data_IF_090303206620
#
_entry.id   IF_090303206620
#
_cell.length_a   1.000
_cell.length_b   1.000
_cell.length_c   1.000
_cell.angle_alpha   90.00
_cell.angle_beta   90.00
_cell.angle_gamma   90.00
#
_symmetry.space_group_name_H-M   'P 1'
#
loop_
_entity.id
_entity.type
_entity.pdbx_description
1 polymer ?
#
# COMPACT_ATOMS: atom_id res chain seq x y z
N UNK A 1 -32.86 17.78 70.42
CA UNK A 1 -32.51 16.07 70.36
C UNK A 1 -33.93 15.34 69.77
N UNK A 2 -33.39 15.12 68.48
CA UNK A 2 -34.55 15.39 67.02
C UNK A 2 -34.07 13.74 67.13
N UNK A 3 -35.27 13.01 66.70
CA UNK A 3 -34.54 11.23 66.60
C UNK A 3 -34.67 11.34 64.76
N UNK A 4 -33.93 11.32 64.12
CA UNK A 4 -33.86 10.34 63.00
C UNK A 4 -34.71 9.12 62.76
N UNK A 5 -35.63 8.88 62.57
CA UNK A 5 -36.13 6.89 62.43
C UNK A 5 -35.93 6.88 61.05
N UNK A 6 -35.11 5.79 61.12
CA UNK A 6 -34.27 5.17 60.15
C UNK A 6 -35.65 4.06 59.63
N UNK A 7 -36.18 4.36 58.15
CA UNK A 7 -36.95 3.37 57.77
C UNK A 7 -36.28 2.46 56.33
N UNK A 8 -35.65 1.29 56.50
CA UNK A 8 -34.67 0.55 55.99
C UNK A 8 -36.37 0.00 55.31
N UNK A 9 -36.25 0.04 53.64
CA UNK A 9 -36.96 -0.71 52.73
C UNK A 9 -36.34 -2.16 52.12
N UNK A 10 -36.92 -2.95 52.88
CA UNK A 10 -36.73 -4.50 52.43
C UNK A 10 -36.81 -4.32 50.86
N UNK A 11 -36.16 -4.67 50.15
CA UNK A 11 -36.14 -4.50 48.82
C UNK A 11 -35.88 -6.26 48.58
N UNK A 12 -37.47 -6.67 48.10
CA UNK A 12 -37.48 -7.74 48.19
C UNK A 12 -36.32 -8.40 46.63
N UNK A 13 -35.44 -9.28 47.16
CA UNK A 13 -34.68 -9.71 45.61
C UNK A 13 -36.15 -10.35 44.40
N UNK A 14 -36.62 -10.10 43.71
CA UNK A 14 -36.81 -10.57 42.82
C UNK A 14 -35.65 -10.86 41.70
N UNK A 15 -34.99 -11.62 41.22
CA UNK A 15 -33.87 -12.09 40.77
C UNK A 15 -34.86 -12.35 39.32
N UNK A 16 -34.90 -11.12 37.98
CA UNK A 16 -35.36 -11.50 37.22
C UNK A 16 -34.46 -12.27 36.21
N UNK A 17 -35.04 -13.90 35.95
CA UNK A 17 -34.37 -14.52 35.16
C UNK A 17 -34.36 -13.81 33.92
N UNK A 18 -33.09 -13.95 33.09
CA UNK A 18 -32.61 -13.05 31.95
C UNK A 18 -33.79 -14.57 31.13
N UNK A 19 -34.51 -13.78 30.55
CA UNK A 19 -34.59 -14.62 28.94
C UNK A 19 -34.36 -13.89 28.06
N UNK A 20 -33.04 -14.92 27.59
CA UNK A 20 -32.13 -14.26 26.38
C UNK A 20 -32.85 -14.97 25.33
N UNK A 21 -33.20 -13.82 24.29
CA UNK A 21 -34.46 -14.00 22.87
C UNK A 21 -33.27 -14.30 22.10
N UNK A 22 -33.25 -15.36 21.41
CA UNK A 22 -32.50 -15.96 20.73
C UNK A 22 -32.71 -15.40 19.44
N UNK A 23 -33.89 -14.91 18.84
CA UNK A 23 -34.19 -14.30 17.88
C UNK A 23 -33.56 -12.97 17.61
N UNK A 24 -33.62 -12.47 18.71
CA UNK A 24 -32.90 -10.74 18.36
C UNK A 24 -31.37 -11.01 18.33
N UNK A 25 -30.42 -12.04 18.77
CA UNK A 25 -29.34 -12.64 18.64
C UNK A 25 -29.13 -13.32 17.35
N UNK A 26 -30.02 -13.83 16.40
CA UNK A 26 -29.97 -14.09 15.43
C UNK A 26 -29.94 -12.57 14.24
N UNK A 27 -30.97 -12.30 14.97
CA UNK A 27 -31.02 -10.87 13.69
C UNK A 27 -30.00 -9.95 13.72
N UNK A 28 -29.10 -9.91 14.70
CA UNK A 28 -27.76 -9.09 15.09
C UNK A 28 -26.91 -9.72 14.50
N UNK A 29 -26.76 -10.66 14.66
CA UNK A 29 -25.77 -11.45 13.62
C UNK A 29 -25.56 -11.29 12.26
N UNK A 30 -26.80 -11.77 11.92
CA UNK A 30 -27.09 -11.25 10.24
C UNK A 30 -26.72 -10.16 10.37
N UNK A 31 -27.32 -9.08 10.83
CA UNK A 31 -26.89 -7.37 10.19
C UNK A 31 -25.27 -7.10 10.67
N UNK A 32 -24.70 -7.98 11.19
CA UNK A 32 -22.82 -7.22 11.53
C UNK A 32 -22.12 -8.30 10.35
N UNK A 33 -22.96 -9.58 9.98
CA UNK A 33 -22.15 -10.46 8.81
C UNK A 33 -22.63 -9.67 7.60
N UNK A 34 -23.81 -8.82 7.31
CA UNK A 34 -23.86 -8.23 6.26
C UNK A 34 -23.33 -7.17 6.17
N UNK A 35 -23.21 -6.23 6.88
CA UNK A 35 -22.58 -4.96 7.18
C UNK A 35 -20.62 -5.35 7.20
N UNK A 36 -20.38 -6.16 7.62
CA UNK A 36 -18.82 -6.67 8.00
C UNK A 36 -18.36 -7.37 6.24
N UNK A 37 -19.37 -7.53 5.46
CA UNK A 37 -19.28 -8.27 3.90
C UNK A 37 -19.10 -7.08 3.24
N UNK A 38 -20.05 -5.95 3.39
CA UNK A 38 -19.93 -5.00 2.41
C UNK A 38 -18.87 -4.12 2.61
N UNK A 39 -18.39 -3.85 3.98
CA UNK A 39 -17.53 -3.39 3.95
C UNK A 39 -15.98 -3.80 3.41
N UNK A 40 -15.86 -5.35 3.67
CA UNK A 40 -14.87 -5.65 3.15
C UNK A 40 -14.25 -5.57 1.83
N UNK A 41 -16.00 -6.45 1.20
CA UNK A 41 -15.59 -5.93 -0.46
C UNK A 41 -15.34 -4.81 -1.13
N UNK A 42 -16.09 -3.41 -0.40
CA UNK A 42 -15.77 -1.73 -0.18
C UNK A 42 -14.47 -1.82 -0.36
N UNK A 43 -13.60 -2.16 0.34
CA UNK A 43 -12.08 -2.31 1.23
C UNK A 43 -10.78 -2.89 -0.13
N UNK A 44 -11.70 -3.79 -0.60
CA UNK A 44 -11.21 -4.75 -1.85
C UNK A 44 -11.19 -4.43 -3.13
N UNK A 45 -12.29 -3.64 -3.40
CA UNK A 45 -12.64 -3.36 -4.45
C UNK A 45 -11.79 -1.62 -4.32
N UNK A 46 -11.90 -0.89 -3.62
CA UNK A 46 -11.22 0.61 -3.58
C UNK A 46 -9.76 -0.23 -3.48
N UNK A 47 -9.17 -1.38 -2.76
CA UNK A 47 -7.45 -1.45 -3.27
C UNK A 47 -7.42 -1.95 -4.31
N UNK A 48 -8.42 -2.95 -5.71
CA UNK A 48 -7.96 -3.46 -6.39
C UNK A 48 -7.94 -2.05 -7.55
N UNK A 49 -8.38 -0.82 -7.04
CA UNK A 49 -8.39 0.16 -8.31
C UNK A 49 -7.29 1.00 -8.00
N UNK A 50 -6.98 1.17 -6.66
CA UNK A 50 -5.50 1.54 -6.32
C UNK A 50 -4.25 1.11 -6.90
N UNK A 51 -3.97 -0.47 -6.50
CA UNK A 51 -3.38 -0.87 -7.59
C UNK A 51 -3.53 -0.66 -9.02
N UNK A 52 -4.20 -0.54 -9.56
CA UNK A 52 -4.66 -0.49 -11.09
C UNK A 52 -4.00 0.83 -11.16
N UNK A 53 -4.25 1.63 -10.53
CA UNK A 53 -3.96 2.94 -10.76
C UNK A 53 -2.17 3.26 -10.69
N UNK A 54 -1.81 2.62 -9.84
CA UNK A 54 -0.50 3.06 -9.40
C UNK A 54 0.61 1.66 -10.41
N UNK A 55 -0.48 0.39 -10.93
CA UNK A 55 0.25 0.04 -12.09
C UNK A 55 0.26 0.88 -13.19
N UNK A 56 -0.38 1.59 -13.43
CA UNK A 56 -1.08 2.47 -14.97
C UNK A 56 -0.24 3.37 -14.71
N UNK A 57 0.38 4.33 -13.74
CA UNK A 57 0.72 5.29 -13.25
C UNK A 57 2.36 4.55 -13.67
N UNK A 58 2.94 3.99 -13.06
CA UNK A 58 3.87 2.94 -13.53
C UNK A 58 4.49 2.85 -15.02
N UNK A 59 3.29 1.87 -15.88
CA UNK A 59 3.67 1.70 -17.25
C UNK A 59 3.04 2.79 -17.94
N UNK A 60 2.85 4.20 -17.37
CA UNK A 60 2.97 5.67 -18.11
C UNK A 60 4.83 5.90 -17.66
N UNK A 61 5.41 5.89 -16.69
CA UNK A 61 6.53 5.84 -16.17
C UNK A 61 7.50 4.84 -17.26
N UNK A 62 7.23 4.12 -17.99
CA UNK A 62 7.88 3.05 -18.71
C UNK A 62 8.46 4.04 -19.76
N UNK A 63 9.64 5.01 -19.41
CA UNK A 63 10.43 5.40 -20.16
C UNK A 63 10.46 4.49 -21.55
N UNK A 64 10.16 4.98 -22.39
CA UNK A 64 9.87 3.86 -23.88
C UNK A 64 10.99 3.48 -24.26
N UNK A 65 11.58 2.10 -23.81
CA UNK A 65 12.83 1.91 -24.00
C UNK A 65 13.23 1.73 -25.32
N UNK A 66 13.79 3.32 -25.00
CA UNK A 66 14.28 3.16 -27.08
C UNK A 66 15.77 2.87 -26.61
N UNK A 67 15.64 2.46 -27.63
CA UNK A 67 17.63 1.62 -28.10
C UNK A 67 18.10 3.17 -28.62
N UNK A 68 19.49 3.03 -27.26
CA UNK A 68 20.31 3.56 -27.77
C UNK A 68 21.03 3.53 -28.78
N UNK A 69 21.51 4.72 -29.54
CA UNK A 69 22.49 5.01 -30.69
C UNK A 69 23.71 3.15 -30.04
N UNK A 70 24.21 2.90 -31.11
CA UNK A 70 24.97 2.34 -31.24
C UNK A 70 26.24 2.53 -30.78
N UNK A 71 26.56 3.66 -31.02
CA UNK A 71 27.81 4.13 -30.18
C UNK A 71 27.92 4.50 -28.32
N UNK A 72 26.67 4.83 -28.17
CA UNK A 72 26.38 5.01 -26.83
C UNK A 72 26.18 3.24 -26.11
N UNK A 73 26.02 2.62 -27.00
CA UNK A 73 26.07 0.94 -26.24
C UNK A 73 27.91 0.50 -26.28
N UNK A 74 28.31 0.62 -27.18
CA UNK A 74 29.55 0.80 -27.25
C UNK A 74 30.77 1.39 -26.07
N UNK A 75 30.29 2.81 -25.68
CA UNK A 75 30.58 3.21 -24.88
C UNK A 75 30.55 2.73 -23.18
N UNK A 76 29.15 1.93 -23.29
CA UNK A 76 28.82 1.33 -21.76
C UNK A 76 29.17 -0.11 -21.83
N UNK A 77 29.67 -1.04 -23.21
CA UNK A 77 30.81 -1.99 -22.93
C UNK A 77 32.43 -1.92 -22.46
N UNK A 78 32.33 -0.62 -23.17
CA UNK A 78 33.96 0.06 -22.67
C UNK A 78 34.37 0.10 -21.52
N UNK A 79 33.30 0.79 -21.16
CA UNK A 79 33.11 1.16 -19.47
C UNK A 79 32.86 -0.07 -18.89
N UNK A 80 32.72 -0.78 -18.82
CA UNK A 80 32.27 -2.38 -18.50
C UNK A 80 33.28 -3.46 -17.96
N UNK A 81 34.48 -3.23 -19.25
CA UNK A 81 35.72 -3.37 -19.37
C UNK A 81 36.34 -3.33 -18.99
N UNK A 82 36.94 -1.11 -18.86
CA UNK A 82 37.36 -1.10 -17.92
C UNK A 82 37.32 -1.22 -16.52
N UNK A 83 36.12 -1.66 -15.93
CA UNK A 83 35.50 -1.72 -14.42
C UNK A 83 36.32 -3.08 -14.09
N UNK A 84 36.06 -4.03 -14.89
CA UNK A 84 36.54 -5.23 -14.80
C UNK A 84 37.90 -5.42 -14.79
N UNK A 85 38.87 -4.40 -15.32
CA UNK A 85 39.97 -4.12 -15.25
C UNK A 85 40.54 -3.37 -14.17
N UNK A 86 39.76 -3.11 -13.23
CA UNK A 86 40.33 -2.07 -12.09
C UNK A 86 40.29 -0.51 -12.05
N UNK A 87 40.67 -0.24 -13.55
CA UNK A 87 40.99 1.10 -13.88
C UNK A 87 39.53 1.95 -13.51
N UNK A 88 39.47 2.58 -12.20
CA UNK A 88 39.09 3.84 -11.79
C UNK A 88 39.07 4.79 -12.32
N UNK A 89 40.10 5.12 -12.43
CA UNK A 89 40.31 7.06 -13.50
C UNK A 89 39.34 6.29 -15.25
N UNK A 90 39.93 5.59 -15.64
CA UNK A 90 39.08 5.60 -16.99
C UNK A 90 37.62 5.06 -17.18
N UNK A 91 37.16 4.48 -16.03
CA UNK A 91 35.91 3.86 -15.65
C UNK A 91 35.11 5.32 -15.35
N UNK A 92 35.65 6.68 -14.68
CA UNK A 92 35.16 8.10 -14.45
C UNK A 92 34.72 8.24 -15.47
N UNK A 93 35.95 8.48 -16.38
CA UNK A 93 35.66 9.32 -17.89
C UNK A 93 34.35 8.35 -18.65
N UNK A 94 35.03 7.24 -18.50
CA UNK A 94 33.76 6.36 -19.80
C UNK A 94 32.52 6.72 -19.04
N UNK A 95 32.29 6.88 -17.52
CA UNK A 95 30.85 7.19 -17.06
C UNK A 95 30.59 8.48 -17.68
N UNK A 96 31.24 9.66 -17.49
CA UNK A 96 30.89 10.71 -18.03
C UNK A 96 30.40 10.63 -19.71
N UNK A 97 31.22 10.12 -20.27
CA UNK A 97 30.85 9.78 -21.63
C UNK A 97 29.62 9.53 -21.90
N UNK A 98 29.52 8.64 -20.79
CA UNK A 98 27.97 7.83 -21.47
C UNK A 98 27.06 8.79 -21.05
N UNK A 99 26.86 9.06 -20.02
CA UNK A 99 26.19 10.02 -19.63
C UNK A 99 25.62 10.96 -20.27
N UNK A 100 26.40 12.10 -20.86
CA UNK A 100 26.33 12.67 -22.23
C UNK A 100 25.84 12.28 -22.96
N UNK A 101 25.85 11.36 -23.73
CA UNK A 101 25.65 10.15 -24.81
C UNK A 101 24.05 9.78 -24.47
N UNK A 102 23.71 9.22 -23.71
CA UNK A 102 22.53 8.59 -23.22
C UNK A 102 21.51 10.24 -23.45
N UNK A 103 21.92 11.05 -22.75
CA UNK A 103 21.14 12.39 -22.66
C UNK A 103 20.99 13.01 -24.08
N UNK A 104 22.08 13.42 -24.99
CA UNK A 104 21.88 13.05 -26.43
C UNK A 104 21.05 12.57 -27.43
N UNK A 105 21.30 11.01 -26.85
CA UNK A 105 20.14 10.39 -27.88
C UNK A 105 18.79 10.01 -27.61
N UNK A 106 18.80 11.11 -26.35
CA UNK A 106 17.35 10.45 -25.60
C UNK A 106 16.84 12.21 -26.34
N UNK A 107 17.49 13.18 -26.55
CA UNK A 107 17.33 14.45 -27.17
C UNK A 107 16.91 14.88 -28.79
N UNK A 108 17.97 13.44 -29.48
CA UNK A 108 17.59 13.69 -30.64
C UNK A 108 16.57 13.13 -31.53
N UNK A 109 15.87 12.74 -30.71
CA UNK A 109 14.42 12.07 -31.04
C UNK A 109 13.27 12.14 -30.31
#
# INVERSE_FOLDING_TARGET
MVKLDEKAAKFKKRTPKPVINWDLFTSLAGFWEDAAVDNIDEEYDRLVQHLRDSARKAEGSRSTKRRLSYETLELIRQRGVARAAGNYQLTSELAKRCRGAIKEDLRER
#
